data_IF_393562510446
#
_entry.id   IF_393562510446
#
_cell.length_a   1.000
_cell.length_b   1.000
_cell.length_c   1.000
_cell.angle_alpha   90.00
_cell.angle_beta   90.00
_cell.angle_gamma   90.00
#
_symmetry.space_group_name_H-M   'P 1'
#
loop_
_entity.id
_entity.type
_entity.pdbx_description
1 polymer ?
#
# COMPACT_ATOMS: atom_id res chain seq x y z
N UNK A 1 -25.87 12.84 21.16
CA UNK A 1 -25.11 12.14 21.52
C UNK A 1 -25.03 11.72 19.88
N UNK A 2 -23.87 11.68 19.03
CA UNK A 2 -23.68 11.24 18.03
C UNK A 2 -23.58 9.65 17.98
N UNK A 3 -24.68 9.13 17.54
CA UNK A 3 -24.72 7.80 17.22
C UNK A 3 -24.04 7.59 16.08
N UNK A 4 -22.83 6.39 16.16
CA UNK A 4 -21.79 6.20 16.21
C UNK A 4 -22.17 5.36 14.90
N UNK A 5 -21.29 5.98 13.55
CA UNK A 5 -22.38 4.57 12.09
C UNK A 5 -22.36 3.23 12.35
N UNK A 6 -23.17 2.80 12.32
CA UNK A 6 -23.36 1.23 12.36
C UNK A 6 -22.00 0.31 11.65
N UNK A 7 -21.30 -0.07 12.86
CA UNK A 7 -19.76 -0.69 12.23
C UNK A 7 -20.47 -2.34 12.06
N UNK A 8 -21.66 -2.81 11.65
CA UNK A 8 -22.02 -4.01 11.49
C UNK A 8 -22.17 -4.00 10.20
N UNK A 9 -21.28 -5.16 9.92
CA UNK A 9 -21.38 -5.91 8.07
C UNK A 9 -22.95 -6.03 8.29
N UNK A 10 -23.04 -5.84 7.04
CA UNK A 10 -24.66 -5.66 6.32
C UNK A 10 -24.78 -6.22 4.69
N UNK A 11 -25.88 -6.92 4.16
CA UNK A 11 -25.81 -6.97 2.61
C UNK A 11 -25.40 -5.59 2.22
N UNK A 12 -26.02 -4.76 2.64
CA UNK A 12 -26.06 -3.53 2.04
C UNK A 12 -24.76 -2.76 2.13
N UNK A 13 -24.04 -2.80 3.14
CA UNK A 13 -22.18 -2.52 2.92
C UNK A 13 -21.64 -3.22 1.45
N UNK A 14 -22.30 -4.68 1.55
CA UNK A 14 -21.25 -5.64 0.56
C UNK A 14 -21.97 -5.12 -1.02
N UNK A 15 -22.95 -4.78 -0.90
CA UNK A 15 -23.42 -4.38 -2.29
C UNK A 15 -22.74 -3.23 -2.45
N UNK A 16 -22.60 -1.58 -1.41
CA UNK A 16 -22.02 -0.84 -1.89
C UNK A 16 -20.55 -0.63 -2.28
N UNK A 17 -19.83 -2.07 -1.55
CA UNK A 17 -18.59 -2.05 -1.88
C UNK A 17 -18.42 -2.68 -3.18
N UNK A 18 -19.32 -3.56 -3.63
CA UNK A 18 -18.97 -4.10 -5.04
C UNK A 18 -19.69 -2.88 -6.02
N UNK A 19 -20.56 -1.84 -5.82
CA UNK A 19 -20.76 -1.27 -6.54
C UNK A 19 -19.84 -0.23 -6.69
N UNK A 20 -19.19 0.12 -5.75
CA UNK A 20 -17.77 0.92 -5.90
C UNK A 20 -16.82 0.37 -6.72
N UNK A 21 -16.40 -1.13 -6.61
CA UNK A 21 -15.58 -1.43 -7.28
C UNK A 21 -15.92 -2.03 -8.83
N UNK A 22 -16.99 -2.34 -8.94
CA UNK A 22 -17.14 -2.12 -10.73
C UNK A 22 -16.54 -0.72 -10.98
N UNK A 23 -17.62 0.58 -11.02
CA UNK A 23 -17.27 1.60 -11.34
C UNK A 23 -17.50 2.85 -10.26
N UNK A 24 -18.02 2.81 -9.25
CA UNK A 24 -18.31 3.86 -8.29
C UNK A 24 -17.09 4.78 -7.85
N UNK A 25 -15.93 4.17 -8.29
CA UNK A 25 -15.07 4.91 -7.34
C UNK A 25 -14.62 5.74 -8.74
N UNK A 26 -14.99 6.10 -9.61
CA UNK A 26 -15.00 6.80 -11.03
C UNK A 26 -16.03 8.09 -10.59
N UNK A 27 -17.17 7.87 -10.00
CA UNK A 27 -18.47 8.80 -9.60
C UNK A 27 -17.90 9.43 -8.26
N UNK A 28 -16.80 8.76 -7.75
CA UNK A 28 -16.14 9.71 -5.99
C UNK A 28 -15.24 10.58 -6.65
N UNK A 29 -14.60 10.74 -7.77
CA UNK A 29 -14.16 11.41 -7.96
C UNK A 29 -11.86 10.49 -8.09
N UNK A 30 -12.38 9.44 -7.72
CA UNK A 30 -11.05 8.47 -7.70
C UNK A 30 -10.25 8.14 -9.14
N UNK A 31 -9.17 8.82 -8.83
CA UNK A 31 -8.13 8.27 -10.29
C UNK A 31 -8.31 7.07 -10.37
N UNK A 32 -7.91 6.35 -9.14
CA UNK A 32 -8.02 4.58 -9.45
C UNK A 32 -8.77 4.27 -7.77
N UNK A 33 -9.66 2.88 -8.12
CA UNK A 33 -9.90 2.72 -7.17
C UNK A 33 -8.73 2.33 -5.73
N UNK A 34 -9.45 2.62 -4.57
CA UNK A 34 -8.40 2.66 -3.28
C UNK A 34 -9.29 2.04 -2.25
N UNK A 35 -8.63 1.75 -1.33
CA UNK A 35 -8.88 0.97 -0.10
C UNK A 35 -9.26 2.19 0.90
N UNK A 36 -8.44 3.27 1.06
CA UNK A 36 -8.62 4.54 1.67
C UNK A 36 -10.28 5.02 0.98
N UNK A 37 -10.13 5.05 -0.26
CA UNK A 37 -11.22 5.74 -0.44
C UNK A 37 -12.67 4.90 -0.23
N UNK A 38 -12.61 3.06 -0.34
CA UNK A 38 -13.60 2.23 0.11
C UNK A 38 -14.57 2.54 1.06
N UNK A 39 -13.32 2.83 2.14
CA UNK A 39 -13.24 3.03 4.36
C UNK A 39 -14.09 4.28 4.30
N UNK A 40 -13.85 5.59 3.29
CA UNK A 40 -14.74 6.40 3.44
C UNK A 40 -16.12 6.20 2.60
N UNK A 41 -16.17 5.92 1.78
CA UNK A 41 -17.60 5.27 1.01
C UNK A 41 -18.71 4.61 1.77
N UNK A 42 -17.92 3.34 2.30
CA UNK A 42 -18.48 2.54 3.62
C UNK A 42 -19.07 3.51 5.30
N UNK A 43 -17.77 4.37 5.12
CA UNK A 43 -17.69 4.61 6.23
C UNK A 43 -17.07 4.17 7.73
N UNK A 44 -16.12 3.50 7.29
CA UNK A 44 -15.71 2.50 8.49
C UNK A 44 -14.32 2.72 8.51
N UNK A 45 -13.81 2.23 9.73
CA UNK A 45 -12.23 2.58 9.66
C UNK A 45 -11.52 1.48 8.47
N UNK A 46 -10.45 1.64 8.11
CA UNK A 46 -9.33 0.92 6.99
C UNK A 46 -8.99 -0.44 7.70
N UNK A 47 -9.11 -0.62 9.36
CA UNK A 47 -9.01 -1.95 10.00
C UNK A 47 -10.11 -2.38 9.84
N UNK A 48 -11.17 -2.01 9.62
CA UNK A 48 -12.80 -2.88 9.46
C UNK A 48 -12.67 -3.68 8.31
N UNK A 49 -12.57 -3.26 7.04
CA UNK A 49 -12.62 -3.81 5.74
C UNK A 49 -11.96 -4.50 5.82
N UNK A 50 -10.55 -4.72 6.28
CA UNK A 50 -9.54 -5.68 6.36
C UNK A 50 -10.02 -7.06 7.64
N UNK A 51 -10.38 -6.60 8.55
CA UNK A 51 -11.13 -7.59 9.10
C UNK A 51 -12.62 -8.31 8.72
N UNK A 52 -13.10 -7.45 7.50
CA UNK A 52 -13.88 -8.01 7.25
C UNK A 52 -13.50 -9.06 5.62
N UNK A 53 -12.38 -8.51 5.30
CA UNK A 53 -12.36 -9.96 3.99
C UNK A 53 -11.52 -10.74 4.72
N UNK A 54 -10.82 -10.64 5.97
CA UNK A 54 -10.52 -11.79 6.71
C UNK A 54 -11.62 -12.72 7.14
N UNK A 55 -13.05 -12.47 7.87
CA UNK A 55 -13.74 -12.97 8.15
C UNK A 55 -14.93 -13.24 7.13
N UNK A 56 -14.72 -12.87 6.32
CA UNK A 56 -15.93 -12.34 5.32
C UNK A 56 -15.30 -13.07 3.88
N UNK A 57 -15.96 -14.37 3.04
CA UNK A 57 -15.46 -14.76 2.07
C UNK A 57 -15.61 -13.96 0.49
N UNK A 58 -17.24 -13.49 0.99
CA UNK A 58 -17.68 -12.69 -0.01
C UNK A 58 -16.98 -11.24 -0.29
N UNK A 59 -16.80 -10.24 0.94
CA UNK A 59 -15.92 -9.44 1.15
C UNK A 59 -14.82 -9.69 0.86
N UNK A 60 -13.78 -11.12 0.65
CA UNK A 60 -12.76 -10.91 0.21
C UNK A 60 -12.36 -10.81 -1.17
N UNK A 61 -13.60 -11.63 -1.68
CA UNK A 61 -13.67 -11.44 -3.12
C UNK A 61 -13.84 -10.06 -3.60
N UNK A 62 -14.59 -9.10 -2.95
CA UNK A 62 -14.66 -7.87 -3.59
C UNK A 62 -13.06 -6.89 -3.71
N UNK A 63 -12.56 -6.92 -1.86
CA UNK A 63 -11.36 -6.56 -2.36
C UNK A 63 -10.20 -7.18 -3.22
N UNK A 64 -10.41 -8.39 -3.48
CA UNK A 64 -9.25 -8.77 -4.40
C UNK A 64 -9.55 -8.33 -5.87
N UNK A 65 -10.77 -8.36 -5.94
CA UNK A 65 -11.61 -7.35 -7.15
C UNK A 65 -10.93 -6.04 -7.19
N UNK A 66 -11.38 -5.19 -6.21
CA UNK A 66 -10.59 -4.23 -5.98
C UNK A 66 -8.87 -4.13 -6.31
N UNK A 67 -8.66 -4.67 -5.81
CA UNK A 67 -6.68 -5.31 -5.85
C UNK A 67 -6.69 -5.53 -7.41
N UNK A 68 -7.35 -5.84 -8.53
CA UNK A 68 -7.23 -6.27 -9.43
C UNK A 68 -7.41 -5.09 -10.27
N UNK A 69 -8.16 -4.02 -9.93
CA UNK A 69 -8.70 -2.68 -11.03
C UNK A 69 -7.71 -2.01 -10.70
N UNK A 70 -7.53 -1.79 -9.28
CA UNK A 70 -6.18 -0.80 -9.43
C UNK A 70 -5.32 -1.07 -9.60
N UNK A 71 -4.50 -2.32 -10.12
CA UNK A 71 -3.38 -2.67 -10.49
C UNK A 71 -3.58 -2.75 -12.26
N UNK A 72 -4.15 -3.15 -12.50
CA UNK A 72 -5.16 -2.63 -14.14
C UNK A 72 -4.83 -1.06 -14.23
N UNK A 73 -5.35 -0.14 -13.39
CA UNK A 73 -5.63 1.10 -13.79
C UNK A 73 -4.18 1.56 -13.79
N UNK A 74 -3.24 1.16 -12.92
CA UNK A 74 -1.92 1.70 -12.52
C UNK A 74 -0.95 1.20 -14.09
N UNK A 75 -1.54 0.28 -14.45
CA UNK A 75 -0.44 -0.05 -15.47
C UNK A 75 -0.58 0.62 -16.63
N UNK A 76 -2.42 0.41 -17.30
CA UNK A 76 -2.54 1.32 -17.93
C UNK A 76 -2.27 2.77 -18.37
N UNK A 77 -2.73 3.54 -17.13
CA UNK A 77 -2.43 5.23 -17.58
C UNK A 77 -0.97 4.99 -16.57
N UNK A 78 -0.34 4.48 -16.39
CA UNK A 78 1.32 4.52 -16.15
C UNK A 78 1.73 4.42 -17.25
N UNK A 79 1.33 3.62 -18.32
CA UNK A 79 2.32 3.58 -19.55
C UNK A 79 1.75 4.22 -20.45
N UNK A 80 0.68 4.96 -20.76
CA UNK A 80 0.13 6.23 -21.25
C UNK A 80 1.22 7.56 -20.99
N UNK A 81 0.96 7.70 -19.57
CA UNK A 81 1.98 8.86 -19.44
C UNK A 81 0.67 9.61 -18.44
N UNK A 82 -0.36 9.22 -18.17
CA UNK A 82 -1.28 9.64 -17.23
C UNK A 82 -1.29 9.97 -15.61
N UNK A 83 -0.34 8.53 -15.56
CA UNK A 83 -0.14 8.59 -13.96
C UNK A 83 1.67 9.20 -13.51
N UNK A 84 1.75 9.99 -12.58
CA UNK A 84 3.33 10.17 -12.40
C UNK A 84 3.83 8.83 -12.03
N UNK A 85 4.54 8.59 -12.96
CA UNK A 85 5.21 7.10 -12.99
C UNK A 85 5.73 6.40 -11.92
N UNK A 86 6.29 7.12 -10.38
CA UNK A 86 7.10 7.51 -9.25
C UNK A 86 5.80 6.35 -8.26
N UNK A 87 5.13 7.57 -8.77
CA UNK A 87 3.58 6.88 -7.77
C UNK A 87 2.92 5.72 -8.59
N UNK A 88 2.97 5.46 -9.44
CA UNK A 88 2.30 4.22 -10.04
C UNK A 88 3.21 3.31 -10.06
N UNK A 89 4.76 3.48 -9.64
CA UNK A 89 5.69 2.21 -8.61
C UNK A 89 5.30 1.90 -7.76
N UNK A 90 5.55 2.99 -7.07
CA UNK A 90 5.11 2.84 -5.63
C UNK A 90 3.53 2.03 -5.35
N UNK A 91 2.77 2.38 -6.04
CA UNK A 91 1.40 1.96 -5.80
C UNK A 91 1.57 0.27 -6.01
N UNK A 92 2.56 -0.60 -7.22
CA UNK A 92 2.62 -1.25 -8.05
C UNK A 92 3.34 -2.26 -7.31
N UNK A 93 3.96 -1.56 -6.21
CA UNK A 93 4.83 -2.66 -5.36
C UNK A 93 3.92 -3.55 -4.07
N UNK A 94 3.00 -2.74 -3.87
CA UNK A 94 1.77 -3.34 -2.78
C UNK A 94 1.33 -4.42 -3.54
N UNK A 95 0.96 -4.74 -5.00
CA UNK A 95 0.84 -5.51 -5.57
C UNK A 95 1.89 -6.66 -5.88
N UNK A 96 2.92 -7.04 -4.98
CA UNK A 96 3.72 -8.12 -5.57
C UNK A 96 4.84 -7.50 -6.75
N UNK A 97 5.19 -6.46 -7.25
CA UNK A 97 5.97 -6.03 -8.02
C UNK A 97 7.02 -5.63 -7.32
N UNK A 98 8.27 -5.36 -7.84
CA UNK A 98 9.85 -5.30 -7.37
C UNK A 98 10.36 -4.49 -8.31
N UNK A 99 11.38 -3.73 -8.05
CA UNK A 99 12.16 -3.59 -8.84
C UNK A 99 13.26 -4.32 -8.57
N UNK A 100 14.53 -4.71 -9.46
CA UNK A 100 15.42 -5.51 -9.58
C UNK A 100 16.71 -4.54 -10.17
N UNK A 101 17.47 -4.25 -9.00
CA UNK A 101 18.94 -3.52 -9.54
C UNK A 101 19.95 -4.48 -9.27
N UNK A 102 20.83 -4.47 -9.81
CA UNK A 102 21.99 -5.44 -9.79
C UNK A 102 23.64 -4.16 -9.76
N UNK A 103 23.93 -3.91 -8.48
CA UNK A 103 24.92 -3.13 -8.29
C UNK A 103 26.28 -3.74 -7.97
N UNK A 104 27.14 -3.43 -8.82
CA UNK A 104 28.87 -4.11 -8.44
C UNK A 104 29.78 -3.17 -8.12
N UNK A 105 30.07 -3.77 -6.52
CA UNK A 105 31.06 -2.49 -6.00
C UNK A 105 32.45 -3.07 -6.05
N UNK A 106 33.46 -1.84 -6.67
CA UNK A 106 34.49 -1.67 -6.82
C UNK A 106 35.18 -0.92 -6.06
N UNK A 107 36.30 -0.91 -5.87
CA UNK A 107 36.82 0.43 -5.00
C UNK A 107 38.00 1.27 -6.34
N UNK A 108 38.53 1.99 -6.18
CA UNK A 108 38.81 2.92 -7.53
C UNK A 108 39.70 2.50 -8.39
N UNK A 109 39.35 2.19 -9.48
CA UNK A 109 39.68 1.90 -10.87
C UNK A 109 39.44 -0.12 -10.43
N UNK A 110 38.48 -0.23 -10.06
CA UNK A 110 38.10 -1.35 -10.13
C UNK A 110 38.93 -2.47 -9.16
N UNK A 111 39.81 -1.71 -8.32
CA UNK A 111 41.00 -2.40 -7.50
C UNK A 111 39.72 -2.84 -6.25
N UNK A 112 40.09 -3.41 -5.36
CA UNK A 112 39.71 -4.19 -4.13
C UNK A 112 38.93 -2.71 -3.47
N UNK A 113 37.75 -3.14 -2.80
CA UNK A 113 37.27 -1.88 -1.68
C UNK A 113 38.61 -1.23 -0.20
N UNK A 114 39.26 -0.53 -0.79
CA UNK A 114 40.04 -0.13 0.85
C UNK A 114 39.00 0.65 2.15
N UNK A 115 39.21 -0.04 3.12
CA UNK A 115 38.57 0.24 4.22
C UNK A 115 39.34 1.02 5.44
N UNK A 116 39.36 2.29 5.26
CA UNK A 116 40.28 3.28 6.68
C UNK A 116 39.17 3.70 7.66
N UNK A 117 39.32 2.61 9.08
CA UNK A 117 38.55 2.68 10.18
C UNK A 117 39.59 3.45 11.39
N UNK A 118 38.67 4.58 11.76
CA UNK A 118 39.70 5.38 13.09
C UNK A 118 38.39 4.70 14.01
N UNK A 119 39.33 4.19 15.22
CA UNK A 119 38.96 2.85 16.29
C UNK A 119 39.17 4.31 17.86
N UNK A 120 37.44 4.99 18.23
CA UNK A 120 37.96 5.22 19.14
C UNK A 120 37.30 4.58 20.37
N UNK A 121 38.36 4.62 21.13
CA UNK A 121 38.03 3.81 22.15
C UNK A 121 37.77 5.04 23.79
N UNK A 122 36.00 4.37 24.50
CA UNK A 122 35.88 5.48 25.28
C UNK A 122 35.44 4.24 26.40
N UNK A 123 36.97 4.90 27.18
CA UNK A 123 36.64 4.45 28.94
C UNK A 123 36.10 4.93 29.69
N UNK A 124 34.77 3.77 30.03
CA UNK A 124 34.03 4.10 31.07
C UNK A 124 34.35 3.64 32.76
N UNK A 125 34.39 4.42 33.44
CA UNK A 125 34.85 3.84 34.66
C UNK A 125 33.48 3.46 35.32
N UNK A 126 33.78 2.18 35.82
CA UNK A 126 32.67 1.87 36.68
C UNK A 126 32.58 2.24 38.24
N UNK A 127 32.27 3.56 38.37
CA UNK A 127 32.46 3.59 39.87
C UNK A 127 30.95 4.19 39.91
N UNK A 128 29.87 3.47 40.36
CA UNK A 128 28.40 3.19 41.08
C UNK A 128 28.90 2.19 42.36
N UNK A 129 29.52 2.54 43.30
CA UNK A 129 29.73 1.31 44.20
C UNK A 129 29.38 1.95 45.90
#
# INVERSE_FOLDING_TARGET
MPAGRPTSYSDDMLQQAAEYVDKGWREEGDVMPMIESLSVVLGVARSTIYKWAEEKPEFSDILDALMAVQAKELWNRGLVGDYNSTMAKLALTKHGYSDKSQSEVSGINGRPVEIEQDVVFRIVDSEDG
#
